data_IF_095419371162
#
_entry.id   IF_095419371162
#
_cell.length_a   1.000
_cell.length_b   1.000
_cell.length_c   1.000
_cell.angle_alpha   90.00
_cell.angle_beta   90.00
_cell.angle_gamma   90.00
#
_symmetry.space_group_name_H-M   'P 1'
#
loop_
_entity.id
_entity.type
_entity.pdbx_description
1 polymer ?
#
# COMPACT_ATOMS: atom_id res chain seq x y z
N UNK A 1 -7.37 41.10 -26.84
CA UNK A 1 -7.12 39.76 -27.61
C UNK A 1 -6.40 38.76 -26.46
N UNK A 2 -5.75 39.45 -25.82
CA UNK A 2 -5.77 38.17 -24.36
C UNK A 2 -6.84 38.30 -23.49
N UNK A 3 -7.73 38.84 -23.36
CA UNK A 3 -8.63 38.34 -22.43
C UNK A 3 -10.03 37.50 -22.61
N UNK A 4 -9.72 37.55 -24.29
CA UNK A 4 -10.89 36.86 -25.04
C UNK A 4 -10.44 35.15 -24.81
N UNK A 5 -8.55 35.19 -25.01
CA UNK A 5 -8.12 33.89 -24.76
C UNK A 5 -8.11 33.34 -23.32
N UNK A 6 -7.60 34.03 -22.26
CA UNK A 6 -8.34 33.25 -20.90
C UNK A 6 -9.45 33.07 -20.58
N UNK A 7 -10.35 33.78 -21.19
CA UNK A 7 -11.85 33.11 -21.08
C UNK A 7 -11.88 31.70 -21.79
N UNK A 8 -11.45 31.87 -22.76
CA UNK A 8 -11.56 30.44 -23.82
C UNK A 8 -10.92 29.53 -22.77
N UNK A 9 -9.78 29.94 -22.29
CA UNK A 9 -8.95 28.78 -21.58
C UNK A 9 -9.61 28.28 -19.96
N UNK A 10 -10.21 29.39 -19.24
CA UNK A 10 -10.88 29.40 -18.39
C UNK A 10 -12.67 28.13 -18.37
N UNK A 11 -12.57 28.75 -19.71
CA UNK A 11 -14.00 27.87 -19.98
C UNK A 11 -13.80 26.13 -20.07
N UNK A 12 -12.67 26.16 -21.05
CA UNK A 12 -11.99 24.36 -20.91
C UNK A 12 -11.65 24.25 -19.90
N UNK A 13 -10.88 24.92 -19.09
CA UNK A 13 -10.22 24.64 -17.69
C UNK A 13 -11.54 23.69 -16.88
N UNK A 14 -12.22 24.44 -16.93
CA UNK A 14 -14.09 24.50 -15.98
C UNK A 14 -14.30 22.74 -16.73
N UNK A 15 -14.37 22.60 -17.88
CA UNK A 15 -14.76 21.28 -18.58
C UNK A 15 -14.28 20.25 -18.06
N UNK A 16 -12.40 20.62 -18.18
CA UNK A 16 -11.82 19.37 -18.03
C UNK A 16 -12.40 18.95 -16.35
N UNK A 17 -11.94 20.16 -15.51
CA UNK A 17 -12.12 19.81 -14.17
C UNK A 17 -13.77 19.38 -13.93
N UNK A 18 -14.70 20.04 -14.38
CA UNK A 18 -16.37 19.26 -14.38
C UNK A 18 -16.14 17.81 -14.67
N UNK A 19 -15.51 17.26 -15.26
CA UNK A 19 -15.32 15.52 -16.30
C UNK A 19 -14.46 14.93 -15.42
N UNK A 20 -13.02 15.70 -14.39
CA UNK A 20 -12.08 14.81 -13.90
C UNK A 20 -13.16 14.31 -12.48
N UNK A 21 -14.20 15.49 -11.69
CA UNK A 21 -14.73 15.37 -10.20
C UNK A 21 -15.53 14.07 -10.80
N UNK A 22 -16.10 13.41 -12.27
CA UNK A 22 -16.95 12.64 -12.24
C UNK A 22 -16.04 11.50 -12.29
N UNK A 23 -14.77 11.35 -12.30
CA UNK A 23 -13.81 10.21 -12.22
C UNK A 23 -13.11 9.79 -10.76
N UNK A 24 -14.15 8.39 -10.39
CA UNK A 24 -13.91 8.69 -8.89
C UNK A 24 -12.38 7.80 -8.39
N UNK A 25 -11.47 7.39 -9.67
CA UNK A 25 -10.18 7.03 -8.93
C UNK A 25 -9.11 8.25 -9.62
N UNK A 26 -9.57 8.45 -11.28
CA UNK A 26 -8.66 9.11 -11.41
C UNK A 26 -8.05 10.47 -11.28
N UNK A 27 -9.77 10.86 -10.93
CA UNK A 27 -10.17 12.41 -10.32
C UNK A 27 -9.86 12.88 -8.96
N UNK A 28 -8.94 11.85 -8.23
CA UNK A 28 -8.91 11.78 -6.86
C UNK A 28 -7.91 13.11 -6.39
N UNK A 29 -7.19 13.76 -7.55
CA UNK A 29 -6.80 15.06 -7.47
C UNK A 29 -7.09 16.37 -6.80
N UNK A 30 -8.50 16.23 -7.39
CA UNK A 30 -9.33 17.23 -7.56
C UNK A 30 -9.91 17.76 -5.84
N UNK A 31 -9.58 16.92 -4.85
CA UNK A 31 -9.76 16.53 -3.26
C UNK A 31 -8.48 16.68 -2.89
N UNK A 32 -7.54 16.58 -3.14
CA UNK A 32 -6.33 17.04 -2.78
C UNK A 32 -5.83 18.60 -1.76
N UNK A 33 -7.10 19.57 -1.59
CA UNK A 33 -6.55 20.66 -1.19
C UNK A 33 -5.51 20.62 0.18
N UNK A 34 -5.65 19.73 1.26
CA UNK A 34 -4.78 19.48 2.10
C UNK A 34 -3.58 18.63 2.11
N UNK A 35 -3.73 18.20 0.85
CA UNK A 35 -2.53 17.27 0.80
C UNK A 35 -0.86 17.88 0.95
N UNK A 36 -0.53 17.00 1.62
CA UNK A 36 1.06 17.45 2.04
C UNK A 36 1.85 17.49 0.74
N UNK A 37 2.76 18.37 0.22
CA UNK A 37 3.51 18.00 -0.82
C UNK A 37 4.87 17.29 -0.59
N UNK A 38 5.14 16.54 -1.25
CA UNK A 38 6.27 15.30 -0.78
C UNK A 38 7.39 15.87 -1.91
N UNK A 39 8.61 16.31 -1.55
CA UNK A 39 9.40 16.39 -2.54
C UNK A 39 9.82 14.92 -2.83
N UNK A 40 10.44 14.82 -4.56
CA UNK A 40 10.43 13.74 -4.59
C UNK A 40 11.83 14.04 -5.57
N UNK A 41 13.01 12.84 -5.11
CA UNK A 41 14.44 13.25 -6.23
C UNK A 41 14.74 12.48 -6.92
N UNK A 42 15.65 12.62 -8.00
CA UNK A 42 15.78 11.64 -8.84
C UNK A 42 15.91 10.15 -8.72
N UNK A 43 16.55 10.16 -7.58
CA UNK A 43 16.78 8.41 -7.16
C UNK A 43 15.87 7.95 -6.73
N UNK A 44 14.28 8.48 -6.10
CA UNK A 44 13.38 7.82 -6.43
C UNK A 44 12.39 7.15 -7.66
N UNK A 45 12.74 7.99 -8.36
CA UNK A 45 11.83 7.57 -9.78
C UNK A 45 12.31 6.27 -10.21
N UNK A 46 12.74 5.19 -10.36
CA UNK A 46 12.34 4.13 -11.14
C UNK A 46 10.97 3.12 -10.25
N UNK A 47 10.83 2.82 -9.55
CA UNK A 47 10.28 1.77 -8.80
C UNK A 47 9.57 2.50 -7.76
N UNK A 48 9.76 3.37 -6.72
CA UNK A 48 9.30 4.03 -5.82
C UNK A 48 8.10 4.71 -6.10
N UNK A 49 8.22 5.64 -7.14
CA UNK A 49 6.90 6.57 -7.56
C UNK A 49 6.01 5.54 -8.16
N UNK A 50 6.00 4.34 -8.93
CA UNK A 50 5.35 3.88 -9.52
C UNK A 50 4.02 3.41 -8.78
N UNK A 51 4.96 2.68 -7.32
CA UNK A 51 3.66 2.03 -6.49
C UNK A 51 2.99 2.93 -5.41
N UNK A 52 4.13 4.34 -5.72
CA UNK A 52 3.03 5.64 -4.74
C UNK A 52 2.11 5.98 -5.51
N UNK A 53 2.03 6.21 -6.76
CA UNK A 53 0.83 6.58 -7.44
C UNK A 53 -0.45 5.66 -7.39
N UNK A 54 0.19 4.24 -7.58
CA UNK A 54 -1.14 3.55 -7.33
C UNK A 54 -1.08 3.15 -6.31
N UNK A 55 -0.28 3.53 -5.50
CA UNK A 55 -1.02 3.35 -3.47
C UNK A 55 -2.13 4.58 -3.20
N UNK A 56 -2.07 5.53 -3.93
CA UNK A 56 -2.53 6.75 -3.63
C UNK A 56 -4.09 6.69 -4.08
N UNK A 57 -3.44 6.29 -5.89
CA UNK A 57 -5.17 6.15 -6.60
C UNK A 57 -5.74 4.83 -6.42
N UNK A 58 -5.76 3.73 -5.27
CA UNK A 58 -6.18 2.62 -5.66
C UNK A 58 -6.49 1.86 -6.29
N UNK A 59 -4.94 1.97 -7.06
CA UNK A 59 -4.62 1.23 -8.01
C UNK A 59 -3.71 -0.57 -8.21
N UNK A 60 -3.45 -0.49 -6.70
CA UNK A 60 -2.99 -1.73 -6.01
C UNK A 60 -3.72 -2.80 -6.55
N UNK A 61 -3.10 -4.13 -6.73
CA UNK A 61 -3.77 -5.24 -7.10
C UNK A 61 -4.73 -5.82 -6.05
N UNK A 62 -5.49 -5.04 -5.41
CA UNK A 62 -6.42 -5.92 -4.88
C UNK A 62 -7.44 -6.50 -5.09
N UNK A 63 -7.93 -7.42 -4.40
CA UNK A 63 -9.23 -8.45 -5.54
C UNK A 63 -10.37 -7.44 -5.56
N UNK A 64 -10.97 -6.43 -5.32
CA UNK A 64 -11.84 -5.45 -5.67
C UNK A 64 -11.26 -4.86 -6.95
N UNK A 65 -9.86 -4.63 -7.09
CA UNK A 65 -9.23 -3.99 -8.29
C UNK A 65 -9.00 -4.86 -9.21
N UNK A 66 -8.90 -6.24 -9.35
CA UNK A 66 -8.95 -7.28 -9.86
C UNK A 66 -9.89 -7.55 -10.13
N UNK A 67 -11.54 -7.61 -9.88
CA UNK A 67 -12.77 -7.81 -10.19
C UNK A 67 -12.96 -6.74 -11.13
N UNK A 68 -12.74 -5.13 -11.18
CA UNK A 68 -12.60 -4.24 -11.53
C UNK A 68 -12.12 -4.42 -13.11
N UNK A 69 -10.38 -4.80 -13.37
CA UNK A 69 -10.12 -5.40 -14.02
C UNK A 69 -10.34 -6.54 -15.33
N UNK A 70 -11.34 -7.08 -14.74
CA UNK A 70 -11.78 -8.49 -15.30
C UNK A 70 -10.75 -9.78 -14.89
N UNK A 71 -9.83 -9.45 -14.06
CA UNK A 71 -8.88 -10.35 -13.98
C UNK A 71 -9.54 -11.81 -12.61
N UNK A 72 -10.45 -11.20 -11.80
CA UNK A 72 -10.78 -12.19 -10.69
C UNK A 72 -12.47 -11.95 -10.93
N UNK A 73 -13.00 -13.31 -10.72
CA UNK A 73 -14.78 -13.09 -10.77
C UNK A 73 -15.09 -12.09 -9.46
N UNK A 74 -14.45 -12.33 -8.17
CA UNK A 74 -15.16 -12.27 -6.92
C UNK A 74 -13.96 -11.30 -6.04
N UNK A 75 -14.48 -10.16 -5.60
CA UNK A 75 -13.89 -9.34 -4.91
C UNK A 75 -13.41 -9.31 -3.86
N UNK A 76 -13.98 -11.19 -2.90
CA UNK A 76 -13.62 -11.43 -1.30
C UNK A 76 -12.19 -11.71 -0.95
N UNK A 77 -12.27 -11.38 0.16
CA UNK A 77 -10.86 -11.55 1.20
C UNK A 77 -10.82 -12.90 1.86
N UNK A 78 -9.48 -13.70 0.87
CA UNK A 78 -9.30 -15.46 1.83
C UNK A 78 -8.93 -15.50 3.14
N UNK A 79 -9.35 -14.63 4.16
CA UNK A 79 -9.24 -14.03 5.22
C UNK A 79 -10.43 -14.01 5.84
N UNK A 80 -11.27 -13.48 5.81
CA UNK A 80 -12.72 -12.66 6.50
C UNK A 80 -13.75 -12.65 5.72
N UNK A 81 -13.47 -13.39 4.44
CA UNK A 81 -14.66 -13.25 3.64
C UNK A 81 -15.67 -11.89 2.86
N UNK A 82 -14.60 -10.51 3.39
CA UNK A 82 -15.33 -9.51 2.74
C UNK A 82 -14.71 -8.87 1.33
N UNK A 83 -15.56 -7.81 1.13
CA UNK A 83 -15.14 -6.77 0.14
C UNK A 83 -13.42 -6.35 0.39
N UNK A 84 -12.10 -7.24 -0.54
CA UNK A 84 -10.98 -6.93 0.08
C UNK A 84 -10.35 -5.64 -1.20
N UNK A 85 -10.57 -4.59 -0.50
CA UNK A 85 -10.20 -3.26 -1.20
C UNK A 85 -8.54 -2.94 -0.78
N UNK A 86 -8.12 -1.92 -0.83
CA UNK A 86 -6.80 -1.95 -0.42
C UNK A 86 -6.45 -1.46 1.09
N UNK A 87 -7.62 -0.82 0.89
CA UNK A 87 -7.60 -0.38 2.41
C UNK A 87 -8.27 -1.61 3.52
N UNK A 88 -9.25 -2.21 3.01
CA UNK A 88 -9.24 -3.36 3.84
C UNK A 88 -8.07 -4.60 4.07
N UNK A 89 -6.91 -4.54 2.95
CA UNK A 89 -5.48 -5.21 3.08
C UNK A 89 -4.88 -4.80 4.33
N UNK A 90 -4.68 -3.40 4.24
CA UNK A 90 -3.38 -2.22 4.85
C UNK A 90 -4.22 -2.07 6.34
N UNK A 91 -5.72 -1.90 6.85
CA UNK A 91 -5.99 -1.58 7.81
C UNK A 91 -7.43 -2.42 8.79
N UNK A 92 -8.00 -2.75 7.68
CA UNK A 92 -9.85 -3.29 7.96
C UNK A 92 -9.92 -4.60 8.15
N UNK A 93 -9.13 -5.79 7.44
CA UNK A 93 -9.44 -6.79 7.66
C UNK A 93 -9.49 -7.32 9.17
N UNK A 94 -10.72 -7.86 9.37
CA UNK A 94 -11.28 -8.17 11.10
C UNK A 94 -10.76 -9.43 11.79
N UNK A 95 -10.03 -10.01 10.49
CA UNK A 95 -9.30 -11.64 11.15
C UNK A 95 -7.75 -10.84 10.86
N UNK A 96 -7.05 -10.20 10.22
CA UNK A 96 -5.87 -9.19 10.22
C UNK A 96 -5.53 -8.81 11.42
N UNK A 97 -6.53 -8.31 11.49
CA UNK A 97 -6.61 -7.41 13.33
C UNK A 97 -6.86 -8.66 14.42
N UNK A 98 -7.50 -9.58 14.25
CA UNK A 98 -8.18 -10.44 15.54
C UNK A 98 -6.37 -11.27 15.63
N UNK A 99 -6.07 -11.70 14.47
CA UNK A 99 -4.62 -12.44 14.72
C UNK A 99 -3.43 -11.49 14.14
N UNK A 100 -2.99 -10.47 15.44
CA UNK A 100 -2.17 -9.60 15.50
C UNK A 100 -1.02 -9.26 14.02
N UNK A 101 -1.42 -9.52 12.95
CA UNK A 101 -0.92 -9.11 11.73
C UNK A 101 -0.32 -7.43 11.56
N UNK A 102 -1.42 -6.95 11.88
CA UNK A 102 -1.02 -5.30 11.80
C UNK A 102 0.15 -4.89 12.90
N UNK A 103 -0.12 -5.18 14.47
CA UNK A 103 1.03 -5.24 15.25
C UNK A 103 2.24 -6.01 14.67
N UNK A 104 2.07 -6.90 14.34
CA UNK A 104 3.67 -7.65 13.80
C UNK A 104 4.50 -6.67 12.59
N UNK A 105 3.45 -6.10 11.94
CA UNK A 105 3.82 -5.25 10.12
C UNK A 105 4.35 -4.01 10.87
N UNK A 106 3.49 -3.47 12.08
CA UNK A 106 4.02 -2.20 12.76
C UNK A 106 5.22 -2.36 13.35
N UNK A 107 5.53 -3.18 14.14
CA UNK A 107 6.66 -3.44 14.85
C UNK A 107 8.04 -3.54 14.53
N UNK A 108 7.81 -4.66 12.84
CA UNK A 108 9.04 -4.40 12.15
C UNK A 108 9.32 -3.18 11.41
N UNK A 109 8.32 -2.42 10.79
CA UNK A 109 8.85 -0.97 10.45
C UNK A 109 9.32 -0.19 11.82
N UNK A 110 9.18 -0.20 12.50
CA UNK A 110 9.63 0.39 14.00
C UNK A 110 11.07 -0.31 14.54
N UNK A 111 10.63 -1.24 14.38
CA UNK A 111 12.36 -2.07 14.16
C UNK A 111 13.35 -1.73 13.33
N UNK A 112 13.26 -1.59 12.08
CA UNK A 112 13.70 -1.22 10.92
C UNK A 112 14.39 0.16 11.04
N UNK A 113 13.55 1.21 11.84
CA UNK A 113 13.15 2.51 11.55
C UNK A 113 14.73 2.85 12.88
N UNK A 114 14.29 2.15 14.23
CA UNK A 114 15.46 2.11 15.34
C UNK A 114 16.66 1.66 14.98
N UNK A 115 16.89 1.15 14.04
CA UNK A 115 17.93 0.37 13.87
C UNK A 115 18.75 1.71 12.58
N UNK A 116 18.08 1.98 12.11
CA UNK A 116 18.51 3.28 10.87
C UNK A 116 19.09 4.37 12.09
N UNK A 117 18.07 4.54 13.23
CA UNK A 117 18.32 5.76 14.05
C UNK A 117 19.49 5.56 15.33
N UNK A 118 19.65 4.73 15.44
CA UNK A 118 20.75 3.92 16.54
C UNK A 118 22.31 4.01 15.88
N UNK A 119 22.07 3.60 14.05
CA UNK A 119 23.00 3.58 13.45
C UNK A 119 23.46 5.38 13.32
N UNK A 120 23.12 5.98 12.73
CA UNK A 120 22.96 7.31 12.82
C UNK A 120 23.34 7.88 14.12
N UNK A 121 23.13 7.33 15.00
CA UNK A 121 23.79 8.50 16.63
C UNK A 121 24.89 7.51 17.11
N UNK A 122 25.15 6.61 16.39
CA UNK A 122 27.39 6.23 16.30
C UNK A 122 26.62 4.96 17.50
N UNK A 123 25.55 3.99 17.85
CA UNK A 123 25.45 3.12 18.88
C UNK A 123 25.73 2.11 18.08
N UNK A 124 26.75 1.17 18.36
CA UNK A 124 27.15 0.18 17.46
C UNK A 124 26.10 -0.86 18.80
N UNK A 125 25.16 -1.51 18.08
CA UNK A 125 24.44 -2.96 18.80
C UNK A 125 25.05 -3.99 18.18
N UNK A 126 25.24 -4.81 19.21
CA UNK A 126 25.71 -6.47 18.53
C UNK A 126 24.46 -7.10 18.02
N UNK A 127 24.53 -7.68 17.19
CA UNK A 127 22.93 -8.13 16.49
C UNK A 127 22.82 -9.43 17.78
N UNK A 128 21.99 -8.56 18.66
CA UNK A 128 21.20 -9.70 19.58
C UNK A 128 19.90 -9.21 19.39
N UNK A 129 19.32 -10.16 18.62
CA UNK A 129 17.97 -10.83 18.71
C UNK A 129 16.76 -10.33 20.37
N UNK A 130 17.16 -9.54 20.96
CA UNK A 130 16.37 -9.05 21.90
C UNK A 130 14.72 -8.76 21.17
N UNK A 131 13.76 -9.53 21.46
CA UNK A 131 12.50 -9.17 20.80
C UNK A 131 12.03 -7.69 21.60
N UNK A 132 12.19 -6.47 21.10
CA UNK A 132 11.52 -5.54 21.15
C UNK A 132 9.89 -5.64 20.70
N UNK A 133 9.57 -5.81 21.61
CA UNK A 133 7.64 -5.82 21.78
C UNK A 133 7.26 -4.69 21.84
N UNK A 134 7.27 -4.00 20.62
CA UNK A 134 5.98 -3.08 20.93
C UNK A 134 4.44 -3.17 21.14
N UNK A 135 4.45 -3.13 22.49
CA UNK A 135 2.85 -3.43 22.76
C UNK A 135 1.68 -1.91 22.64
N UNK A 136 1.00 -2.35 21.73
CA UNK A 136 -0.38 -1.36 21.79
C UNK A 136 -1.06 -1.84 22.99
N UNK A 137 -2.06 -0.70 23.49
CA UNK A 137 -2.60 -0.68 24.88
C UNK A 137 -3.50 -1.92 25.01
N UNK A 138 -3.59 -2.78 24.00
CA UNK A 138 -4.95 -3.60 24.01
C UNK A 138 -4.88 -5.25 23.85
N UNK A 139 -3.48 -5.78 24.93
CA UNK A 139 -3.43 -7.37 25.17
C UNK A 139 -2.73 -7.86 24.05
N UNK A 140 -1.89 -8.48 24.36
CA UNK A 140 -0.92 -9.17 23.54
C UNK A 140 -1.26 -10.73 22.67
N UNK A 141 -1.73 -10.30 21.67
CA UNK A 141 -1.23 -11.20 20.70
C UNK A 141 -0.07 -11.92 19.84
N UNK A 142 1.19 -12.60 20.01
CA UNK A 142 2.17 -12.69 19.39
C UNK A 142 1.71 -13.27 18.20
N UNK A 143 1.67 -12.87 17.13
CA UNK A 143 1.89 -13.38 15.76
C UNK A 143 3.36 -14.04 15.64
N UNK A 144 3.04 -15.28 15.89
CA UNK A 144 4.87 -16.26 15.79
C UNK A 144 4.30 -16.59 14.42
N UNK A 145 5.18 -16.06 13.13
CA UNK A 145 4.94 -15.87 11.66
C UNK A 145 5.34 -17.69 11.48
N UNK A 146 4.29 -18.14 10.61
CA UNK A 146 4.10 -19.33 10.21
C UNK A 146 5.38 -19.01 9.08
N UNK A 147 6.38 -19.80 8.95
CA UNK A 147 7.60 -20.15 7.53
C UNK A 147 6.65 -20.61 6.73
N UNK A 148 6.86 -20.05 5.68
CA UNK A 148 6.32 -20.90 4.52
C UNK A 148 7.76 -20.83 3.49
N UNK A 149 7.79 -22.12 3.23
CA UNK A 149 9.26 -23.00 2.75
C UNK A 149 8.83 -21.85 0.84
N UNK A 150 9.45 -21.00 0.45
CA UNK A 150 9.86 -21.05 -0.99
C UNK A 150 11.03 -21.79 -1.76
N UNK A 151 10.52 -22.60 -2.49
CA UNK A 151 11.58 -22.64 -3.38
C UNK A 151 12.83 -21.50 -3.83
N UNK A 152 13.91 -22.13 -4.12
CA UNK A 152 14.76 -20.68 -4.82
C UNK A 152 14.85 -21.13 -5.97
N UNK A 153 14.67 -20.00 -6.24
CA UNK A 153 14.72 -19.59 -7.63
C UNK A 153 14.13 -18.29 -8.23
N UNK A 154 14.37 -17.32 -7.14
CA UNK A 154 14.67 -16.06 -8.18
C UNK A 154 14.83 -15.20 -7.66
N UNK A 155 16.02 -14.23 -7.57
CA UNK A 155 16.43 -13.28 -6.51
C UNK A 155 16.01 -11.93 -7.59
N UNK A 156 14.92 -11.29 -6.76
CA UNK A 156 14.52 -10.10 -7.11
C UNK A 156 13.38 -9.68 -6.26
N UNK A 157 13.97 -8.34 -5.77
CA UNK A 157 13.34 -7.71 -4.43
C UNK A 157 12.20 -7.14 -4.99
N UNK A 158 11.28 -8.23 -4.39
CA UNK A 158 9.63 -7.44 -4.76
C UNK A 158 9.28 -8.44 -3.34
N UNK A 159 9.55 -8.21 -1.87
CA UNK A 159 8.70 -8.59 -1.11
C UNK A 159 7.43 -8.41 -1.43
N UNK A 160 7.00 -10.04 -1.99
CA UNK A 160 5.07 -10.07 -2.57
C UNK A 160 4.37 -10.05 -1.30
N UNK A 161 3.77 -8.78 -1.21
CA UNK A 161 2.43 -8.46 -0.21
C UNK A 161 1.61 -8.94 -0.81
N UNK A 162 1.68 -9.83 -2.20
CA UNK A 162 -0.02 -10.34 -2.55
C UNK A 162 0.72 -12.15 -3.15
N UNK A 163 0.10 -12.77 -2.27
CA UNK A 163 0.12 -14.10 -2.55
C UNK A 163 -1.31 -14.41 -3.58
N UNK A 164 -0.78 -14.56 -4.86
CA UNK A 164 -2.12 -15.53 -5.47
C UNK A 164 -1.35 -16.95 -4.68
N UNK A 165 -2.43 -18.10 -4.28
CA UNK A 165 -2.70 -18.98 -4.23
C UNK A 165 -2.77 -19.39 -5.72
N UNK A 166 -1.50 -20.44 -5.80
CA UNK A 166 -1.91 -21.34 -6.97
C UNK A 166 -2.90 -22.35 -6.39
N UNK A 167 -4.08 -22.38 -7.23
CA UNK A 167 -4.69 -23.77 -7.60
C UNK A 167 -4.86 -24.08 -9.07
N UNK A 168 -3.84 -25.59 -9.70
CA UNK A 168 -4.28 -25.91 -10.45
C UNK A 168 -6.05 -26.28 -11.06
N UNK A 169 -5.54 -25.85 -12.39
CA UNK A 169 -6.62 -26.67 -13.26
C UNK A 169 -5.75 -27.03 -14.47
N UNK A 170 -5.13 -28.00 -14.33
CA UNK A 170 -5.56 -29.17 -15.82
C UNK A 170 -6.40 -29.37 -16.17
N UNK A 171 -7.38 -29.05 -17.29
CA UNK A 171 -7.93 -29.02 -17.89
C UNK A 171 -8.44 -28.02 -19.42
#
# INVERSE_FOLDING_TARGET
MDLIIDEIRNKEDSTRVQKAVQQPQQGQWTSWDTAIQRSLTWNDIPLRISFLIRSVYDLLPSNANLVRWGKKGDPTCLLCQGRQTTVHVLSSCKVALSQGRYTWRHNKVLQELASVISTAKGEIHPSSTSSTVFTTEGGVKKWLGGSITMNTHRKSLLVVFFSPLADGYFG
#
